data_IF_423963698226
#
_entry.id   IF_423963698226
#
_cell.length_a   1.000
_cell.length_b   1.000
_cell.length_c   1.000
_cell.angle_alpha   90.00
_cell.angle_beta   90.00
_cell.angle_gamma   90.00
#
_symmetry.space_group_name_H-M   'P 1'
#
loop_
_entity.id
_entity.type
_entity.pdbx_description
1 polymer ?
#
# COMPACT_ATOMS: atom_id res chain seq x y z
N UNK A 1 0.10 10.53 16.00
CA UNK A 1 -0.73 10.39 15.55
C UNK A 1 -0.58 8.89 16.05
N UNK A 2 -1.52 8.39 16.72
CA UNK A 2 -1.62 6.67 16.72
C UNK A 2 -2.46 6.11 16.14
N UNK A 3 -2.41 4.69 15.85
CA UNK A 3 -3.29 4.03 15.29
C UNK A 3 -4.34 3.38 15.78
N UNK A 4 -5.50 3.56 15.39
CA UNK A 4 -6.80 3.24 16.05
C UNK A 4 -6.61 1.41 15.78
N UNK A 5 -7.74 1.19 16.72
CA UNK A 5 -7.76 -0.51 16.98
C UNK A 5 -8.34 -0.68 16.24
N UNK A 6 -9.15 -0.26 14.76
CA UNK A 6 -9.95 -0.35 13.89
C UNK A 6 -8.78 -0.57 12.62
N UNK A 7 -7.65 0.70 12.31
CA UNK A 7 -7.15 0.52 11.71
C UNK A 7 -5.74 -0.56 11.69
N UNK A 8 -5.73 -0.86 12.92
CA UNK A 8 -4.61 -2.07 13.05
C UNK A 8 -5.59 -3.63 12.94
N UNK A 9 -6.69 -3.94 12.69
CA UNK A 9 -7.58 -4.74 12.25
C UNK A 9 -7.67 -4.54 10.79
N UNK A 10 -7.77 -4.07 10.62
CA UNK A 10 -8.36 -3.47 8.90
C UNK A 10 -7.45 -3.87 8.32
N UNK A 11 -6.15 -3.53 8.66
CA UNK A 11 -5.10 -3.25 7.56
C UNK A 11 -3.65 -4.03 7.93
N UNK A 12 -3.44 -4.73 9.23
CA UNK A 12 -2.45 -5.67 9.78
C UNK A 12 -2.49 -6.82 10.21
N UNK A 13 -2.02 -7.71 9.25
CA UNK A 13 -0.98 -7.74 8.31
C UNK A 13 -1.91 -7.34 7.01
N UNK A 14 -0.89 -6.88 6.56
CA UNK A 14 -1.37 -6.08 4.72
C UNK A 14 -1.70 -7.42 3.93
N UNK A 15 -2.45 -7.75 3.13
CA UNK A 15 -2.34 -8.29 1.94
C UNK A 15 -1.21 -7.58 1.01
N UNK A 16 -0.62 -8.97 0.19
CA UNK A 16 0.39 -8.69 -0.44
C UNK A 16 0.09 -7.04 -1.45
N UNK A 17 -1.42 -7.37 -2.08
CA UNK A 17 -1.70 -5.99 -2.93
C UNK A 17 -1.63 -4.43 -1.96
N UNK A 18 -2.27 -4.86 -1.11
CA UNK A 18 -2.37 -3.36 0.04
C UNK A 18 -0.80 -3.35 0.07
N UNK A 19 -0.01 -3.89 0.32
CA UNK A 19 1.35 -3.37 0.48
C UNK A 19 1.67 -3.07 -0.41
N UNK A 20 2.28 -3.11 -1.92
CA UNK A 20 2.48 -2.72 -2.75
C UNK A 20 1.83 -1.38 -3.50
N UNK A 21 0.06 -1.58 -3.04
CA UNK A 21 0.10 0.01 -3.20
C UNK A 21 0.00 0.98 -2.49
N UNK A 22 0.13 0.87 -0.91
CA UNK A 22 0.42 2.17 -0.38
C UNK A 22 2.32 2.46 -0.43
N UNK A 23 3.09 1.14 -0.28
CA UNK A 23 4.18 1.39 -0.92
C UNK A 23 4.98 2.47 -2.35
N UNK A 24 3.97 1.97 -3.23
CA UNK A 24 4.03 2.76 -4.48
C UNK A 24 3.71 4.21 -4.14
N UNK A 25 2.49 4.33 -3.41
CA UNK A 25 2.35 5.85 -2.97
C UNK A 25 2.86 6.83 -1.97
N UNK A 26 4.48 6.39 -1.78
CA UNK A 26 5.17 6.68 -1.02
C UNK A 26 5.42 8.18 -2.28
N UNK A 27 5.34 8.07 -3.12
CA UNK A 27 5.33 9.45 -4.19
C UNK A 27 3.81 9.13 -4.94
N UNK A 28 3.72 10.30 -5.42
CA UNK A 28 2.73 10.58 -6.05
C UNK A 28 2.31 9.89 -7.35
N UNK A 29 0.80 8.90 -7.48
CA UNK A 29 0.59 7.93 -8.35
C UNK A 29 -0.52 7.95 -8.31
N UNK A 30 -1.24 7.49 -9.73
CA UNK A 30 -3.00 6.77 -9.60
C UNK A 30 -2.99 5.11 -10.37
N UNK A 31 -4.15 4.47 -10.08
CA UNK A 31 -3.80 3.18 -10.17
C UNK A 31 -3.24 2.71 -11.47
N UNK A 32 -3.45 3.32 -12.83
CA UNK A 32 -2.51 2.58 -13.45
C UNK A 32 -0.64 2.71 -13.58
N UNK A 33 -0.41 3.74 -12.78
CA UNK A 33 0.95 3.98 -12.43
C UNK A 33 1.35 3.08 -11.62
N UNK A 34 0.72 2.66 -11.00
CA UNK A 34 0.76 1.58 -10.05
C UNK A 34 0.90 0.26 -10.32
N UNK A 35 0.10 -0.12 -11.18
CA UNK A 35 -0.06 -1.74 -11.73
C UNK A 35 0.79 -1.41 -12.65
N UNK A 36 1.50 -0.78 -13.07
CA UNK A 36 2.51 -0.96 -14.33
C UNK A 36 4.07 -0.95 -12.78
N UNK A 37 3.97 -0.31 -12.13
CA UNK A 37 5.75 -0.71 -11.00
C UNK A 37 5.25 -1.34 -10.63
N UNK A 38 4.29 -2.44 -9.92
CA UNK A 38 4.19 -3.20 -9.48
C UNK A 38 4.38 -4.52 -10.42
N UNK A 39 4.05 -4.44 -11.66
CA UNK A 39 4.39 -5.41 -12.24
C UNK A 39 6.15 -5.35 -12.76
N UNK A 40 6.90 -4.21 -13.21
CA UNK A 40 7.93 -3.92 -13.14
C UNK A 40 8.85 -4.63 -11.67
N UNK A 41 8.56 -4.17 -10.38
CA UNK A 41 9.07 -4.61 -9.56
C UNK A 41 9.00 -6.36 -9.04
N UNK A 42 8.09 -6.85 -9.70
CA UNK A 42 7.70 -8.37 -9.36
C UNK A 42 8.38 -8.80 -10.66
N UNK A 43 8.76 -8.48 -11.82
CA UNK A 43 8.80 -9.65 -12.57
C UNK A 43 7.50 -9.93 -13.56
N UNK A 44 6.72 -9.18 -13.27
CA UNK A 44 5.18 -9.82 -13.67
C UNK A 44 4.35 -10.75 -13.22
N UNK A 45 4.83 -11.12 -11.80
CA UNK A 45 4.33 -11.99 -10.75
C UNK A 45 3.19 -11.61 -10.11
N UNK A 46 3.23 -10.51 -9.87
CA UNK A 46 1.94 -9.85 -9.31
C UNK A 46 1.74 -8.53 -10.24
N UNK A 47 -0.09 -9.23 -10.47
CA UNK A 47 -0.80 -8.32 -11.15
C UNK A 47 -2.06 -7.97 -10.79
N UNK A 48 -2.34 -6.81 -10.48
CA UNK A 48 -3.18 -6.07 -9.35
C UNK A 48 -4.87 -5.84 -10.43
N UNK A 49 -5.88 -5.94 -10.34
CA UNK A 49 -7.07 -5.97 -11.13
C UNK A 49 -7.32 -4.66 -10.96
N UNK A 50 -8.25 -3.82 -11.98
CA UNK A 50 -8.45 -2.60 -11.93
C UNK A 50 -10.01 -2.63 -10.68
N UNK A 51 -10.21 -3.76 -10.44
CA UNK A 51 -11.78 -3.90 -9.43
C UNK A 51 -10.74 -3.62 -8.06
N UNK A 52 -9.67 -4.26 -8.02
CA UNK A 52 -8.79 -4.60 -6.33
C UNK A 52 -8.38 -3.85 -6.31
N UNK A 53 -7.33 -2.74 -7.51
CA UNK A 53 -6.85 -1.75 -7.47
C UNK A 53 -7.60 -0.23 -6.98
N UNK A 54 -8.72 0.00 -7.82
CA UNK A 54 -9.49 0.79 -7.43
C UNK A 54 -10.67 1.09 -5.92
N UNK A 55 -10.82 -0.41 -5.43
CA UNK A 55 -11.56 -0.20 -4.26
C UNK A 55 -10.92 -0.59 -3.19
N UNK A 56 -9.29 -0.80 -3.43
CA UNK A 56 -7.99 -0.39 -2.20
C UNK A 56 -8.20 1.13 -1.81
N UNK A 57 -7.50 1.83 -3.34
CA UNK A 57 -7.66 3.56 -3.36
C UNK A 57 -8.69 3.80 -2.52
N UNK A 58 -9.73 3.39 -2.86
CA UNK A 58 -11.01 3.76 -2.32
C UNK A 58 -11.20 4.02 -0.58
N UNK A 59 -10.79 2.55 -0.24
CA UNK A 59 -11.28 2.19 1.22
C UNK A 59 -9.72 3.18 1.55
N UNK A 60 -8.35 3.29 1.28
CA UNK A 60 -7.86 3.97 1.79
C UNK A 60 -7.60 5.02 1.96
N UNK A 61 -8.28 5.86 1.14
CA UNK A 61 -8.56 7.59 1.02
C UNK A 61 -9.55 8.03 2.52
N UNK A 62 -10.63 6.59 2.34
CA UNK A 62 -11.74 7.11 3.57
C UNK A 62 -10.77 6.63 4.65
N UNK A 63 -10.27 6.00 4.77
CA UNK A 63 -9.79 5.82 5.63
C UNK A 63 -8.25 6.47 6.62
N UNK A 64 -8.18 7.21 5.09
CA UNK A 64 -6.66 8.42 5.99
C UNK A 64 -5.79 7.74 5.90
N UNK A 65 -5.65 6.58 5.20
CA UNK A 65 -3.83 5.91 4.71
C UNK A 65 -2.91 6.49 3.32
N UNK A 66 -4.33 7.38 2.58
CA UNK A 66 -3.58 8.56 1.59
C UNK A 66 -4.80 9.25 1.22
N UNK A 67 -4.30 10.21 0.67
CA UNK A 67 -5.32 11.42 0.49
C UNK A 67 -4.76 11.85 -1.27
N UNK A 68 -6.06 12.65 -1.83
CA UNK A 68 -5.93 12.90 -3.52
C UNK A 68 -5.31 13.83 -3.35
N UNK A 69 -4.34 14.48 -4.40
CA UNK A 69 -3.33 15.23 -4.56
C UNK A 69 -4.55 15.82 -5.37
N UNK A 70 -4.60 15.89 -6.79
CA UNK A 70 -4.95 16.88 -7.42
C UNK A 70 -5.66 15.35 -8.93
N UNK A 71 -6.21 15.25 -10.06
CA UNK A 71 -6.65 15.11 -11.37
C UNK A 71 -6.09 15.41 -12.09
N UNK A 72 -5.02 14.83 -13.25
CA UNK A 72 -4.37 14.67 -14.11
C UNK A 72 -5.16 13.90 -15.43
N UNK A 73 -5.60 14.51 -16.23
CA UNK A 73 -5.82 13.47 -17.78
C UNK A 73 -6.96 12.83 -17.45
N UNK A 74 -7.65 13.31 -16.32
CA UNK A 74 -9.09 12.44 -15.65
C UNK A 74 -8.53 11.00 -15.01
N UNK A 75 -6.96 10.75 -14.29
CA UNK A 75 -6.72 10.10 -13.67
C UNK A 75 -6.66 10.78 -12.07
N UNK A 76 -7.32 10.25 -11.02
CA UNK A 76 -7.28 10.74 -9.62
C UNK A 76 -5.40 10.17 -9.39
N UNK A 77 -4.89 11.45 -8.46
CA UNK A 77 -3.38 11.27 -7.89
C UNK A 77 -3.66 11.03 -6.91
N UNK A 78 -2.91 10.46 -5.77
CA UNK A 78 -3.15 9.87 -4.72
C UNK A 78 -1.52 10.00 -4.55
N UNK A 79 -1.03 10.23 -2.69
CA UNK A 79 -0.13 10.12 -2.17
C UNK A 79 -0.37 9.60 -0.77
N UNK A 80 0.60 8.77 0.15
CA UNK A 80 0.34 8.62 1.24
C UNK A 80 0.49 9.56 2.59
N UNK A 81 -0.59 9.16 3.30
CA UNK A 81 -0.65 10.28 4.58
C UNK A 81 0.52 9.79 5.87
N UNK A 82 0.91 10.59 6.40
CA UNK A 82 1.38 10.12 7.70
C UNK A 82 0.90 9.13 8.18
N UNK A 83 -0.25 8.66 8.26
CA UNK A 83 -0.93 7.64 9.09
C UNK A 83 -0.72 6.29 8.18
N UNK A 84 -0.90 6.41 6.96
CA UNK A 84 -0.15 5.42 6.02
C UNK A 84 1.20 4.81 6.12
N UNK A 85 1.95 5.98 6.41
CA UNK A 85 3.70 5.64 6.90
C UNK A 85 3.59 5.36 7.74
N UNK A 86 3.17 5.27 8.69
CA UNK A 86 2.85 4.53 10.15
C UNK A 86 2.94 3.03 9.85
N UNK A 87 1.75 3.12 9.35
CA UNK A 87 1.05 1.35 8.77
C UNK A 87 1.86 0.68 7.95
N UNK A 88 2.67 1.44 6.83
CA UNK A 88 3.82 0.80 6.35
C UNK A 88 5.03 0.35 7.55
N UNK A 89 5.65 1.32 7.63
CA UNK A 89 6.69 1.13 8.25
C UNK A 89 6.23 -0.32 9.96
N UNK A 90 5.23 -0.14 10.17
CA UNK A 90 4.84 -1.37 11.13
C UNK A 90 4.78 -2.54 10.37
N UNK A 91 4.45 -2.56 8.90
CA UNK A 91 4.23 -3.63 8.25
C UNK A 91 5.73 -4.43 7.81
N UNK A 92 6.82 -3.30 7.26
CA UNK A 92 8.04 -3.26 6.84
C UNK A 92 8.85 -3.78 8.26
N UNK A 93 8.39 -3.58 9.46
CA UNK A 93 9.16 -4.38 10.14
C UNK A 93 9.05 -5.64 10.96
N UNK A 94 7.64 -5.76 10.65
CA UNK A 94 6.87 -7.14 10.62
C UNK A 94 7.88 -8.45 9.11
N UNK A 95 7.66 -7.17 8.18
CA UNK A 95 8.46 -8.60 6.90
C UNK A 95 9.63 -8.68 7.64
N UNK A 96 10.47 -7.71 7.53
CA UNK A 96 11.48 -7.47 8.18
C UNK A 96 12.16 -8.85 9.21
N UNK A 97 11.34 -8.68 10.42
CA UNK A 97 11.39 -9.63 11.38
C UNK A 97 10.82 -11.01 11.17
N UNK A 98 9.88 -11.26 9.83
CA UNK A 98 9.85 -12.56 9.62
C UNK A 98 10.99 -13.33 8.65
N UNK A 99 11.45 -12.97 7.75
CA UNK A 99 12.35 -12.93 7.00
C UNK A 99 13.43 -13.08 7.67
N UNK A 100 14.19 -12.58 8.87
CA UNK A 100 15.42 -12.82 9.58
C UNK A 100 15.35 -13.79 10.46
N UNK A 101 13.92 -14.08 10.83
CA UNK A 101 13.99 -15.64 11.60
C UNK A 101 13.61 -16.43 10.63
N UNK A 102 13.41 -16.73 9.45
CA UNK A 102 13.56 -17.20 8.58
C UNK A 102 14.50 -18.34 8.12
N UNK A 103 15.57 -16.98 8.30
CA UNK A 103 17.06 -17.23 8.05
C UNK A 103 17.95 -17.66 8.87
N UNK A 104 17.61 -17.17 10.07
CA UNK A 104 18.39 -17.63 11.65
C UNK A 104 17.83 -19.06 11.96
N UNK A 105 16.27 -19.41 11.52
CA UNK A 105 15.81 -20.55 12.00
C UNK A 105 15.59 -21.44 11.15
N UNK A 106 15.87 -21.56 10.12
CA UNK A 106 15.54 -22.29 8.83
C UNK A 106 16.98 -23.35 8.34
#
# INVERSE_FOLDING_TARGET
>A
MELTAKIRRVYLPMTEMGFYILFCLQKEGHGYSITQKVKEMTDSQVSISPGTMYGTLSKMKKDGLISFVREEEKRKIYQITDLGRKVLGIELKRIERLYRNSREEG
#
